data_IF_766373108039
#
_entry.id   IF_766373108039
#
_cell.length_a   1.000
_cell.length_b   1.000
_cell.length_c   1.000
_cell.angle_alpha   90.00
_cell.angle_beta   90.00
_cell.angle_gamma   90.00
#
_symmetry.space_group_name_H-M   'P 1'
#
loop_
_entity.id
_entity.type
_entity.pdbx_description
1 polymer ?
#
# COMPACT_ATOMS: atom_id res chain seq x y z
N UNK A 1 -16.93 7.02 -2.44
CA UNK A 1 -15.20 6.54 -2.35
C UNK A 1 -15.04 5.82 -3.20
N UNK A 2 -13.06 5.36 -3.36
CA UNK A 2 -12.77 4.45 -4.29
C UNK A 2 -12.68 3.37 -3.67
N UNK A 3 -12.06 2.26 -3.82
CA UNK A 3 -12.08 1.26 -3.89
C UNK A 3 -11.02 0.11 -4.39
N UNK A 4 -10.12 -0.15 -3.51
CA UNK A 4 -8.86 -1.34 -4.11
C UNK A 4 -8.80 -2.35 -3.69
N UNK A 5 -8.60 -3.78 -4.17
CA UNK A 5 -8.44 -5.10 -3.31
C UNK A 5 -6.92 -5.71 -3.41
N UNK A 6 -6.71 -6.44 -2.22
CA UNK A 6 -5.39 -6.59 -1.88
C UNK A 6 -5.27 -7.95 -2.44
N UNK A 7 -4.34 -8.55 -3.59
CA UNK A 7 -4.05 -9.50 -3.96
C UNK A 7 -3.55 -10.71 -3.44
N UNK A 8 -4.21 -11.85 -3.73
CA UNK A 8 -3.48 -13.10 -3.08
C UNK A 8 -2.08 -13.43 -3.69
N UNK A 9 -1.27 -12.91 -3.28
CA UNK A 9 0.39 -12.93 -3.18
C UNK A 9 0.95 -13.60 -2.54
N UNK A 10 0.44 -14.75 -1.98
CA UNK A 10 1.28 -15.63 -0.39
C UNK A 10 0.28 -16.55 -0.56
N UNK A 11 0.92 -17.54 -0.14
CA UNK A 11 0.51 -18.79 0.37
C UNK A 11 0.94 -19.69 -1.17
N UNK A 12 0.24 -20.43 -2.02
CA UNK A 12 0.52 -20.93 -3.31
C UNK A 12 -0.12 -20.17 -4.49
N UNK A 13 0.79 -18.99 -4.34
CA UNK A 13 0.63 -17.76 -5.84
C UNK A 13 1.03 -18.36 -6.41
N UNK A 14 0.52 -18.12 -8.05
CA UNK A 14 1.35 -18.82 -9.00
C UNK A 14 0.76 -17.31 -10.04
N UNK A 15 1.42 -17.10 -11.66
CA UNK A 15 1.17 -16.44 -12.23
C UNK A 15 -0.12 -16.63 -12.26
N UNK A 16 -0.95 -17.60 -12.53
CA UNK A 16 -2.38 -18.38 -13.10
C UNK A 16 -3.17 -17.19 -12.16
N UNK A 17 -3.36 -17.80 -11.04
CA UNK A 17 -4.27 -17.22 -9.46
C UNK A 17 -4.13 -15.47 -9.74
N UNK A 18 -2.83 -15.33 -10.08
CA UNK A 18 -2.34 -13.54 -9.91
C UNK A 18 -3.18 -13.16 -11.25
N UNK A 19 -3.14 -13.21 -12.39
CA UNK A 19 -3.96 -12.94 -13.37
C UNK A 19 -5.44 -12.76 -13.42
N UNK A 20 -6.00 -14.20 -13.03
CA UNK A 20 -7.51 -14.28 -12.66
C UNK A 20 -7.80 -13.61 -11.84
N UNK A 21 -7.20 -13.14 -10.62
CA UNK A 21 -7.73 -12.12 -9.55
C UNK A 21 -7.70 -11.04 -9.79
N UNK A 22 -6.22 -10.07 -10.46
CA UNK A 22 -6.21 -9.17 -10.93
C UNK A 22 -7.15 -8.59 -12.18
N UNK A 23 -7.51 -9.20 -13.19
CA UNK A 23 -8.41 -9.51 -14.02
C UNK A 23 -10.12 -9.32 -13.52
N UNK A 24 -10.22 -10.19 -12.67
CA UNK A 24 -11.53 -10.28 -12.30
C UNK A 24 -11.88 -8.85 -10.67
N UNK A 25 -10.90 -8.62 -10.65
CA UNK A 25 -11.19 -6.94 -9.75
C UNK A 25 -11.19 -5.73 -10.60
N UNK A 26 -10.83 -6.18 -11.98
CA UNK A 26 -10.49 -4.92 -12.81
C UNK A 26 -12.00 -5.13 -13.79
N UNK A 27 -12.54 -6.31 -13.92
CA UNK A 27 -13.50 -6.71 -14.66
C UNK A 27 -14.84 -6.10 -12.99
N UNK A 28 -14.88 -6.91 -12.27
CA UNK A 28 -15.82 -6.06 -11.44
C UNK A 28 -16.02 -4.53 -11.19
N UNK A 29 -15.00 -3.79 -11.46
CA UNK A 29 -14.86 -2.64 -11.36
C UNK A 29 -13.78 -2.02 -9.67
N UNK A 30 -13.46 -2.48 -9.76
CA UNK A 30 -12.53 -2.13 -8.71
C UNK A 30 -11.41 -0.76 -9.23
N UNK A 31 -10.94 0.19 -8.20
CA UNK A 31 -10.29 1.23 -8.46
C UNK A 31 -8.69 0.70 -8.82
N UNK A 32 -8.46 0.12 -7.98
CA UNK A 32 -7.15 -0.54 -7.95
C UNK A 32 -6.81 -1.81 -7.02
N UNK A 33 -5.98 -2.50 -7.44
CA UNK A 33 -5.28 -4.00 -6.51
C UNK A 33 -3.85 -3.48 -5.93
N UNK A 34 -4.02 -3.73 -4.86
CA UNK A 34 -2.52 -4.16 -4.25
C UNK A 34 -1.48 -5.25 -3.92
N UNK A 35 -0.69 -5.07 -3.13
CA UNK A 35 0.36 -6.07 -3.05
C UNK A 35 1.15 -5.56 -1.62
N UNK A 36 1.57 -6.71 -0.68
CA UNK A 36 2.11 -6.03 0.50
C UNK A 36 3.47 -6.52 0.26
N UNK A 37 4.66 -6.40 0.85
CA UNK A 37 5.88 -6.41 1.05
C UNK A 37 6.52 -7.17 2.57
N UNK A 38 7.19 -7.85 2.22
CA UNK A 38 7.95 -8.61 3.10
C UNK A 38 9.13 -9.48 2.45
N UNK A 39 10.44 -9.02 2.88
CA UNK A 39 11.86 -9.69 2.01
C UNK A 39 12.02 -10.79 2.65
N UNK A 40 12.22 -11.33 3.76
CA UNK A 40 12.44 -12.16 4.72
C UNK A 40 11.71 -12.47 5.80
N UNK A 41 10.70 -13.91 6.20
CA UNK A 41 10.58 -13.67 7.35
C UNK A 41 11.24 -14.90 8.57
N UNK A 42 11.35 -14.62 9.21
CA UNK A 42 11.66 -15.53 10.60
C UNK A 42 11.22 -16.53 10.65
N UNK A 43 12.19 -17.96 10.78
CA UNK A 43 10.68 -19.80 10.77
C UNK A 43 10.50 -19.15 12.11
N UNK A 44 9.05 -19.63 12.57
CA UNK A 44 8.15 -19.80 13.37
C UNK A 44 7.65 -18.45 13.74
N UNK A 45 7.54 -17.55 13.22
CA UNK A 45 6.72 -16.50 12.87
C UNK A 45 5.86 -16.46 12.23
N UNK A 46 4.13 -16.28 13.11
CA UNK A 46 3.14 -16.59 12.74
C UNK A 46 2.44 -15.17 11.47
N UNK A 47 2.87 -14.79 11.45
CA UNK A 47 2.56 -13.67 10.36
C UNK A 47 3.85 -12.07 10.55
N UNK A 48 4.28 -11.97 9.19
CA UNK A 48 3.82 -12.08 7.71
C UNK A 48 3.79 -13.76 7.32
N UNK A 49 2.94 -14.03 6.28
CA UNK A 49 3.05 -15.68 6.13
C UNK A 49 4.54 -16.05 5.53
N UNK A 50 5.11 -16.82 5.61
CA UNK A 50 6.57 -16.84 4.87
C UNK A 50 6.76 -16.97 3.47
N UNK A 51 5.85 -17.38 2.72
CA UNK A 51 5.55 -17.52 0.93
C UNK A 51 4.70 -15.69 1.10
N UNK A 52 5.48 -15.07 0.14
CA UNK A 52 5.45 -13.59 0.10
C UNK A 52 6.14 -13.40 -1.32
N UNK A 53 5.37 -13.21 -2.44
CA UNK A 53 5.47 -13.25 -3.65
C UNK A 53 6.27 -11.57 -3.48
N UNK A 54 7.81 -11.04 -4.09
CA UNK A 54 8.38 -10.05 -3.88
C UNK A 54 7.19 -9.21 -4.57
N UNK A 55 7.31 -7.68 -3.97
CA UNK A 55 6.38 -7.00 -4.29
C UNK A 55 6.58 -6.29 -5.79
N UNK A 56 7.42 -5.65 -6.03
CA UNK A 56 7.81 -5.21 -7.01
C UNK A 56 7.86 -6.19 -8.29
N UNK A 57 8.07 -7.05 -8.02
CA UNK A 57 8.65 -8.21 -9.04
C UNK A 57 6.71 -8.23 -9.80
N UNK A 58 5.88 -8.92 -8.28
CA UNK A 58 4.48 -8.90 -8.48
C UNK A 58 3.97 -7.87 -9.25
N UNK A 59 3.97 -6.42 -9.00
CA UNK A 59 3.50 -5.14 -9.84
C UNK A 59 3.88 -5.09 -11.32
N UNK A 60 5.00 -5.56 -11.45
CA UNK A 60 5.32 -5.39 -13.01
C UNK A 60 4.96 -6.72 -13.76
N UNK A 61 3.97 -7.94 -13.17
CA UNK A 61 4.03 -8.68 -13.95
C UNK A 61 2.40 -8.53 -13.77
N UNK A 62 1.31 -7.99 -13.22
CA UNK A 62 -0.14 -7.46 -12.91
C UNK A 62 -0.03 -6.25 -13.75
N UNK A 63 0.73 -5.11 -13.99
CA UNK A 63 1.06 -4.35 -15.08
C UNK A 63 0.56 -5.09 -16.42
N UNK A 64 0.78 -6.15 -16.86
CA UNK A 64 1.30 -6.71 -17.86
C UNK A 64 -0.30 -7.87 -18.37
N UNK A 65 -0.89 -7.50 -17.19
CA UNK A 65 -2.37 -8.78 -17.33
C UNK A 65 -2.97 -7.95 -16.93
N UNK A 66 -3.10 -6.40 -16.97
CA UNK A 66 -4.30 -5.74 -16.54
C UNK A 66 -3.91 -4.45 -17.39
N UNK A 67 -5.51 -3.09 -17.55
CA UNK A 67 -5.33 -1.99 -18.15
C UNK A 67 -5.25 -0.76 -17.56
N UNK A 68 -6.62 -1.21 -16.70
CA UNK A 68 -7.46 -0.19 -16.38
C UNK A 68 -6.80 0.32 -14.74
N UNK A 69 -6.93 -0.81 -14.02
CA UNK A 69 -7.22 -0.81 -12.51
C UNK A 69 -5.54 -0.06 -12.03
N UNK A 70 -5.52 0.77 -10.96
CA UNK A 70 -3.93 1.36 -10.43
C UNK A 70 -3.48 0.49 -10.01
N UNK A 71 -2.30 0.20 -9.49
CA UNK A 71 -1.50 -0.72 -9.10
C UNK A 71 -0.69 0.03 -7.64
N UNK A 72 -1.10 -1.10 -6.79
CA UNK A 72 -0.21 -0.29 -5.45
C UNK A 72 0.35 -1.37 -4.63
N UNK A 73 1.31 -0.68 -3.85
CA UNK A 73 1.37 -1.14 -2.67
C UNK A 73 1.18 -1.10 -1.36
N UNK A 74 0.63 -2.03 -0.36
CA UNK A 74 0.31 -1.51 1.21
C UNK A 74 0.90 -2.43 2.14
N UNK A 75 2.25 -2.45 2.17
CA UNK A 75 3.27 -0.99 1.95
C UNK A 75 4.75 -1.28 1.73
N UNK A 76 5.16 -0.55 0.50
CA UNK A 76 6.31 -1.22 0.61
C UNK A 76 7.51 -0.41 1.33
N UNK A 77 7.98 -1.84 1.92
CA UNK A 77 8.90 -1.25 2.86
C UNK A 77 10.35 -0.43 3.19
N UNK A 78 10.39 0.50 2.06
CA UNK A 78 11.23 1.58 1.29
C UNK A 78 12.98 1.36 2.08
N UNK A 79 12.95 1.33 3.27
CA UNK A 79 13.92 1.09 3.57
C UNK A 79 15.03 0.35 3.35
N UNK A 80 14.33 -0.77 2.94
CA UNK A 80 15.17 -1.93 2.83
C UNK A 80 15.82 -2.37 1.15
N UNK A 81 15.38 -1.24 0.67
CA UNK A 81 15.80 -0.94 -0.75
C UNK A 81 16.62 0.18 -1.01
N UNK A 82 17.82 0.21 -1.94
CA UNK A 82 18.53 0.98 -2.17
C UNK A 82 17.50 1.64 -2.77
N UNK A 83 17.66 3.53 -2.51
CA UNK A 83 16.63 4.83 -2.91
C UNK A 83 16.93 4.72 -4.65
N UNK A 84 17.94 5.00 -4.97
CA UNK A 84 18.07 5.30 -7.02
C UNK A 84 17.59 3.89 -7.28
N UNK A 85 17.84 2.70 -6.75
CA UNK A 85 17.24 1.52 -7.50
C UNK A 85 15.68 1.12 -7.19
N UNK A 86 15.46 1.56 -6.04
CA UNK A 86 14.16 1.46 -6.17
C UNK A 86 13.00 2.46 -6.92
N UNK A 87 14.25 3.82 -6.93
CA UNK A 87 13.17 4.68 -8.18
C UNK A 87 13.11 4.45 -9.40
N UNK A 88 14.06 4.09 -9.62
CA UNK A 88 14.06 2.74 -11.17
C UNK A 88 13.09 1.94 -11.84
N UNK A 89 13.18 0.97 -10.61
CA UNK A 89 12.52 0.18 -10.72
C UNK A 89 10.86 0.73 -10.54
N UNK A 90 10.21 1.55 -9.57
CA UNK A 90 8.98 2.08 -9.74
C UNK A 90 8.64 2.75 -10.45
N UNK A 91 9.55 3.71 -11.33
CA UNK A 91 9.33 4.20 -12.45
C UNK A 91 9.54 3.30 -13.58
N UNK A 92 9.85 2.47 -14.15
CA UNK A 92 9.83 1.37 -14.97
C UNK A 92 8.68 0.41 -14.99
N UNK A 93 8.19 0.39 -13.59
CA UNK A 93 6.73 -0.35 -13.74
C UNK A 93 5.75 0.26 -14.11
N UNK A 94 5.69 2.06 -13.41
CA UNK A 94 4.75 2.88 -13.74
C UNK A 94 4.43 2.97 -15.64
N UNK A 95 5.89 3.20 -15.93
CA UNK A 95 5.74 3.14 -17.45
C UNK A 95 5.34 1.75 -18.15
N UNK A 96 5.58 0.79 -17.68
CA UNK A 96 5.13 0.03 -18.13
C UNK A 96 3.33 -0.18 -17.79
N UNK A 97 2.98 0.40 -16.83
CA UNK A 97 1.16 0.15 -16.47
C UNK A 97 1.33 1.22 -17.03
N UNK A 98 1.57 2.29 -17.93
CA UNK A 98 0.89 3.13 -18.45
C UNK A 98 0.27 4.52 -17.80
N UNK A 99 1.20 4.54 -16.73
CA UNK A 99 0.89 6.01 -15.65
C UNK A 99 0.15 5.49 -14.22
N UNK A 100 -0.12 4.07 -13.94
CA UNK A 100 -0.84 3.65 -12.90
C UNK A 100 -0.43 2.99 -11.60
N UNK A 101 0.74 3.31 -11.13
CA UNK A 101 1.67 3.19 -10.22
C UNK A 101 0.55 3.90 -9.19
N UNK A 102 0.49 3.45 -7.91
CA UNK A 102 0.60 4.08 -6.79
C UNK A 102 1.46 3.35 -5.46
N UNK A 103 2.02 4.58 -5.04
CA UNK A 103 3.21 3.53 -3.89
C UNK A 103 2.69 4.19 -2.47
N UNK A 104 2.50 2.93 -1.68
CA UNK A 104 2.06 3.13 -0.73
C UNK A 104 3.28 2.47 0.05
N UNK A 105 4.08 3.45 1.01
CA UNK A 105 4.82 3.45 2.12
C UNK A 105 4.71 3.27 3.46
N UNK A 106 6.17 2.57 4.06
CA UNK A 106 5.82 2.38 5.09
C UNK A 106 7.64 2.04 5.72
N UNK A 107 8.15 2.42 7.21
CA UNK A 107 9.44 2.53 7.50
C UNK A 107 9.52 0.62 7.68
N UNK A 108 8.78 0.06 7.97
CA UNK A 108 9.24 -1.43 8.44
C UNK A 108 8.29 -1.72 10.01
N UNK A 109 8.65 -2.73 10.22
CA UNK A 109 8.19 -3.10 11.69
C UNK A 109 8.82 -4.52 12.06
N UNK A 110 9.47 -5.32 11.51
CA UNK A 110 10.11 -6.55 11.70
C UNK A 110 11.56 -6.62 11.59
N UNK A 111 12.16 -6.46 12.84
CA UNK A 111 13.66 -5.59 12.98
C UNK A 111 14.47 -7.05 12.42
N UNK A 112 14.10 -8.51 13.02
CA UNK A 112 14.60 -9.40 12.09
C UNK A 112 15.06 -9.70 10.70
N UNK A 113 14.41 -8.84 9.80
CA UNK A 113 13.85 -8.40 8.44
C UNK A 113 14.99 -7.85 7.79
N UNK A 114 15.11 -6.41 8.85
CA UNK A 114 16.02 -5.32 8.79
C UNK A 114 17.34 -6.01 9.03
N UNK A 115 17.42 -6.83 10.09
CA UNK A 115 18.92 -7.01 10.38
C UNK A 115 19.58 -8.04 9.11
N UNK A 116 18.51 -9.39 8.72
CA UNK A 116 18.94 -10.18 7.40
C UNK A 116 19.35 -8.90 6.00
N UNK A 117 18.66 -8.04 6.08
CA UNK A 117 18.85 -6.90 4.70
C UNK A 117 20.10 -6.04 4.97
N UNK A 118 20.63 -6.08 6.00
CA UNK A 118 21.71 -5.30 6.20
C UNK A 118 21.61 -3.88 6.98
N UNK A 119 20.64 -3.24 6.75
CA UNK A 119 19.60 -1.76 7.47
C UNK A 119 19.66 -1.44 8.67
N UNK A 120 19.78 -0.88 9.25
CA UNK A 120 20.20 -0.70 10.96
C UNK A 120 18.41 0.18 10.77
N UNK A 121 17.48 -1.25 11.75
CA UNK A 121 16.37 -1.06 12.26
C UNK A 121 15.98 0.42 13.00
N UNK A 122 16.89 0.93 13.74
CA UNK A 122 16.41 2.25 14.15
C UNK A 122 16.84 3.25 13.23
N UNK A 123 17.58 3.02 12.55
CA UNK A 123 17.47 4.07 11.52
C UNK A 123 16.00 4.25 10.37
N UNK A 124 15.84 3.49 10.35
CA UNK A 124 14.14 3.00 9.16
C UNK A 124 13.45 3.89 9.12
N UNK A 125 13.58 5.13 9.83
CA UNK A 125 12.67 6.61 10.09
C UNK A 125 13.28 7.22 8.97
N UNK A 126 14.58 7.85 9.59
CA UNK A 126 15.43 8.60 8.61
C UNK A 126 15.46 8.47 7.26
N UNK A 127 16.23 6.71 7.06
CA UNK A 127 16.00 6.16 5.64
C UNK A 127 14.57 5.80 5.11
N UNK A 128 13.46 6.16 5.73
CA UNK A 128 12.32 5.97 4.74
C UNK A 128 12.01 7.83 4.31
N UNK A 129 12.11 8.52 4.98
CA UNK A 129 12.28 10.10 4.70
C UNK A 129 13.42 10.30 3.69
N UNK A 130 14.81 10.06 3.73
CA UNK A 130 15.39 10.28 3.03
C UNK A 130 15.02 9.66 1.69
N UNK A 131 14.99 8.22 1.26
CA UNK A 131 14.47 7.59 0.31
C UNK A 131 13.45 7.94 -0.34
N UNK A 132 12.31 8.84 0.27
CA UNK A 132 11.46 9.58 -0.60
C UNK A 132 11.72 10.49 -1.31
N UNK A 133 12.80 11.37 -0.40
CA UNK A 133 13.54 12.61 -1.06
C UNK A 133 14.66 12.25 -2.19
N UNK A 134 14.95 11.51 -2.09
CA UNK A 134 15.60 11.17 -3.22
C UNK A 134 14.55 10.21 -4.74
N UNK A 135 13.65 9.60 -4.42
CA UNK A 135 12.39 9.33 -5.35
C UNK A 135 11.87 10.26 -5.87
N UNK A 136 12.05 11.47 -5.32
CA UNK A 136 11.20 12.66 -6.32
C UNK A 136 12.21 13.50 -6.77
N UNK A 137 13.63 13.12 -6.31
CA UNK A 137 14.72 13.54 -7.15
C UNK A 137 15.15 13.06 -8.37
N UNK A 138 15.26 11.59 -8.17
CA UNK A 138 15.37 11.24 -9.22
C UNK A 138 14.08 11.09 -10.61
N UNK A 139 12.69 11.38 -10.06
CA UNK A 139 11.42 11.50 -11.24
C UNK A 139 11.69 13.05 -11.40
N UNK A 140 12.14 14.03 -11.19
CA UNK A 140 12.02 15.46 -11.57
C UNK A 140 12.73 15.47 -13.22
N UNK A 141 12.38 16.32 -13.95
CA UNK A 141 12.45 16.55 -15.76
C UNK A 141 14.00 16.70 -15.42
N UNK A 142 14.90 17.19 -14.51
CA UNK A 142 16.08 17.66 -14.89
C UNK A 142 17.36 16.59 -14.73
N UNK A 143 18.42 16.45 -14.77
CA UNK A 143 19.12 15.39 -14.19
C UNK A 143 19.66 15.62 -12.81
N UNK A 144 18.92 14.29 -11.86
CA UNK A 144 19.21 14.30 -10.86
C UNK A 144 19.80 14.62 -10.44
N UNK A 145 20.06 15.22 -8.74
CA UNK A 145 21.33 15.49 -7.75
C UNK A 145 20.80 15.47 -6.69
N UNK A 146 21.42 14.73 -5.84
CA UNK A 146 20.85 14.61 -4.20
C UNK A 146 22.14 14.79 -3.26
N UNK A 147 22.42 15.59 -2.70
CA UNK A 147 22.82 15.26 -1.36
C UNK A 147 22.72 15.24 0.38
N UNK A 148 22.21 13.48 0.34
CA UNK A 148 21.40 13.51 1.64
C UNK A 148 22.70 12.38 3.13
N UNK A 149 21.80 12.04 3.98
CA UNK A 149 23.13 11.42 4.75
C UNK A 149 23.24 10.02 4.97
N UNK A 150 23.05 9.43 3.99
CA UNK A 150 23.20 7.95 3.04
C UNK A 150 23.30 7.83 1.71
N UNK A 151 22.93 8.74 1.14
CA UNK A 151 22.70 9.17 -0.11
C UNK A 151 23.48 9.99 -1.11
N UNK A 152 24.40 10.25 -2.34
CA UNK A 152 24.92 11.51 -2.31
C UNK A 152 24.98 10.94 -3.78
N UNK A 153 24.84 12.26 -4.79
CA UNK A 153 25.16 11.86 -6.41
C UNK A 153 24.89 13.33 -7.17
N UNK A 154 25.34 13.67 -8.37
CA UNK A 154 25.29 14.46 -9.09
C UNK A 154 24.65 14.07 -10.32
N UNK A 155 24.15 15.26 -10.82
CA UNK A 155 23.95 15.01 -12.91
C UNK A 155 23.86 13.88 -13.17
N UNK A 156 23.25 13.29 -12.54
CA UNK A 156 22.35 11.58 -12.98
C UNK A 156 21.30 11.13 -14.02
N UNK A 157 21.22 10.55 -14.62
CA UNK A 157 19.66 10.42 -15.75
C UNK A 157 19.16 9.10 -15.50
N UNK A 158 18.24 9.50 -14.15
CA UNK A 158 17.45 8.01 -14.01
C UNK A 158 16.40 8.02 -14.91
N UNK A 159 15.95 7.39 -16.26
CA UNK A 159 14.94 6.59 -16.94
C UNK A 159 14.91 5.61 -16.98
N UNK A 160 13.43 5.58 -17.51
CA UNK A 160 12.19 6.04 -17.48
C UNK A 160 11.81 6.75 -16.51
N UNK A 161 11.24 7.83 -16.99
CA UNK A 161 10.74 9.05 -15.88
C UNK A 161 9.40 8.63 -15.82
N UNK A 162 8.47 8.61 -14.76
CA UNK A 162 7.07 8.60 -14.64
C UNK A 162 6.30 9.43 -15.53
N UNK A 163 5.55 9.59 -16.22
CA UNK A 163 4.75 10.37 -17.26
C UNK A 163 4.16 11.27 -16.04
N UNK A 164 3.37 10.93 -15.13
CA UNK A 164 2.60 12.20 -13.93
C UNK A 164 3.63 11.85 -12.73
N UNK A 165 3.36 12.29 -11.43
CA UNK A 165 4.10 12.12 -10.39
C UNK A 165 3.56 10.81 -9.70
N UNK A 166 4.18 10.52 -9.60
CA UNK A 166 3.55 8.86 -9.09
C UNK A 166 3.01 8.99 -7.53
N UNK A 167 1.60 9.26 -7.20
CA UNK A 167 1.19 9.22 -5.72
C UNK A 167 2.09 8.63 -4.27
N UNK A 168 2.22 9.05 -3.68
CA UNK A 168 3.37 8.52 -2.71
C UNK A 168 1.80 8.13 -1.14
N UNK A 169 1.75 8.14 -0.87
CA UNK A 169 1.08 7.59 0.30
C UNK A 169 1.67 6.82 1.91
N UNK A 170 1.76 7.02 2.37
CA UNK A 170 2.12 6.51 3.65
C UNK A 170 1.53 6.28 4.39
N UNK A 171 1.87 4.84 5.09
CA UNK A 171 1.37 4.00 5.66
C UNK A 171 1.57 3.92 7.13
N UNK A 172 0.47 4.18 8.07
CA UNK A 172 1.01 3.34 9.41
C UNK A 172 0.33 5.06 10.79
N UNK A 173 -0.07 4.18 11.60
CA UNK A 173 -0.90 5.31 12.63
C UNK A 173 0.07 6.32 14.06
N UNK A 174 1.50 5.75 13.72
CA UNK A 174 2.14 6.63 14.94
C UNK A 174 2.58 8.18 14.30
N UNK A 175 2.80 8.53 15.85
CA UNK A 175 3.26 10.41 15.28
C UNK A 175 4.33 10.48 14.08
N UNK A 176 5.37 9.39 13.88
CA UNK A 176 6.37 9.67 12.90
C UNK A 176 5.96 9.06 11.55
N UNK A 177 4.93 8.46 11.87
CA UNK A 177 4.25 8.15 9.83
C UNK A 177 3.40 9.53 9.85
N UNK A 178 1.96 9.22 10.91
CA UNK A 178 1.55 10.74 10.37
C UNK A 178 2.23 11.92 9.78
N UNK A 179 3.18 12.29 10.68
CA UNK A 179 4.31 13.34 10.30
C UNK A 179 4.79 13.24 8.92
N UNK A 180 5.26 12.39 8.40
CA UNK A 180 5.67 11.85 7.21
C UNK A 180 4.32 11.90 6.29
N UNK A 181 3.39 11.43 6.41
CA UNK A 181 2.05 11.59 5.68
C UNK A 181 2.24 12.78 5.54
N UNK A 182 2.18 13.82 6.48
CA UNK A 182 2.05 15.04 6.02
C UNK A 182 2.69 16.19 5.14
N UNK A 183 4.04 15.75 5.37
CA UNK A 183 5.83 16.55 5.02
C UNK A 183 5.67 15.60 3.96
N UNK A 184 5.81 14.37 3.66
CA UNK A 184 6.18 13.72 2.31
C UNK A 184 5.35 13.05 1.71
N UNK A 185 4.18 12.61 1.88
CA UNK A 185 3.00 12.12 1.28
C UNK A 185 2.16 12.77 0.22
N UNK A 186 1.53 12.32 -0.55
CA UNK A 186 0.23 12.58 -1.61
C UNK A 186 -0.91 12.31 -0.82
N UNK A 187 -0.57 11.38 0.18
CA UNK A 187 -1.85 10.68 1.05
C UNK A 187 -1.42 9.88 2.17
N UNK A 188 -2.73 9.29 3.23
CA UNK A 188 -2.11 8.71 4.31
C UNK A 188 -2.88 6.80 3.83
N UNK A 189 -2.70 6.55 3.99
CA UNK A 189 -2.71 5.08 4.33
C UNK A 189 -3.08 4.41 5.80
N UNK A 190 -4.23 4.68 6.59
CA UNK A 190 -4.66 3.85 8.00
C UNK A 190 -4.60 2.27 8.10
N UNK A 191 -4.86 1.57 8.59
CA UNK A 191 -5.14 0.82 8.78
C UNK A 191 -6.36 0.28 10.15
N UNK A 192 -7.31 -0.03 9.64
CA UNK A 192 -8.53 0.04 10.03
C UNK A 192 -8.61 -1.27 11.43
N UNK A 193 -9.07 -1.46 12.36
CA UNK A 193 -9.25 -2.49 13.06
C UNK A 193 -9.85 -3.91 12.65
N UNK A 194 -9.17 -5.34 12.17
CA UNK A 194 -9.42 -5.74 11.37
C UNK A 194 -10.82 -6.40 11.68
N UNK A 195 -11.88 -6.75 10.90
CA UNK A 195 -12.71 -7.25 11.13
C UNK A 195 -13.10 -8.56 11.56
N UNK A 196 -11.99 -9.43 11.47
CA UNK A 196 -11.63 -10.71 12.31
C UNK A 196 -10.47 -10.62 13.71
N UNK A 197 -11.77 -11.69 14.80
CA UNK A 197 -10.72 -11.68 15.97
C UNK A 197 -9.44 -11.81 15.62
N UNK A 198 -8.55 -10.95 16.18
CA UNK A 198 -7.69 -11.49 16.24
C UNK A 198 -6.97 -11.96 17.61
N UNK A 199 -5.70 -13.05 18.24
CA UNK A 199 -5.71 -13.59 19.53
C UNK A 199 -5.05 -12.35 20.47
N UNK A 200 -4.24 -11.52 19.33
CA UNK A 200 -3.76 -10.69 20.22
C UNK A 200 -2.90 -9.53 19.62
N UNK A 201 -4.25 -8.37 18.79
CA UNK A 201 -3.53 -7.14 17.99
C UNK A 201 -2.58 -6.44 18.87
N UNK A 202 -1.97 -5.95 18.58
CA UNK A 202 -1.26 -4.51 18.61
C UNK A 202 -2.34 -3.32 18.30
N UNK A 203 -2.35 -3.21 19.28
CA UNK A 203 -4.00 -1.83 18.97
C UNK A 203 -3.25 -0.43 18.25
N UNK A 204 -1.95 -0.36 18.93
CA UNK A 204 -1.42 0.67 18.34
C UNK A 204 -1.20 0.91 16.56
N UNK A 205 -1.41 -0.21 16.30
CA UNK A 205 -1.23 -0.40 14.92
C UNK A 205 -2.34 -0.15 13.73
N UNK A 206 -3.77 0.07 14.55
CA UNK A 206 -5.19 0.20 13.70
C UNK A 206 -5.53 1.43 14.77
N UNK A 207 -6.52 1.93 13.59
CA UNK A 207 -6.97 2.82 14.08
C UNK A 207 -8.27 2.64 14.66
N UNK A 208 -8.91 2.94 15.31
CA UNK A 208 -10.79 2.93 15.81
C UNK A 208 -11.69 3.74 15.18
N UNK A 209 -12.77 3.17 15.10
CA UNK A 209 -13.46 3.53 14.30
C UNK A 209 -13.60 5.32 15.12
N UNK A 210 -13.97 5.29 16.81
CA UNK A 210 -13.85 6.45 17.19
C UNK A 210 -13.09 7.57 17.13
N UNK A 211 -11.71 7.15 16.51
CA UNK A 211 -10.55 7.44 16.59
C UNK A 211 -10.22 8.41 15.29
N UNK A 212 -11.19 7.63 13.90
CA UNK A 212 -10.57 7.68 12.71
C UNK A 212 -10.86 9.54 12.34
N UNK A 213 -12.84 10.13 12.82
CA UNK A 213 -12.74 11.15 12.16
C UNK A 213 -11.75 12.20 13.41
N UNK A 214 -11.14 12.18 13.95
CA UNK A 214 -10.64 13.55 14.72
C UNK A 214 -9.08 13.38 13.77
N UNK A 215 -8.70 12.27 13.73
CA UNK A 215 -7.45 11.88 12.72
C UNK A 215 -7.45 12.50 11.21
N UNK A 216 -8.85 11.99 10.61
CA UNK A 216 -9.05 12.57 9.50
C UNK A 216 -8.87 13.75 9.36
N UNK A 217 -9.98 14.53 10.31
CA UNK A 217 -9.86 16.25 10.33
C UNK A 217 -8.21 16.62 10.67
N UNK A 218 -7.63 16.36 11.17
CA UNK A 218 -6.33 16.72 11.64
C UNK A 218 -5.66 16.78 10.74
N UNK A 219 -6.02 15.53 9.69
CA UNK A 219 -5.28 15.74 8.62
C UNK A 219 -5.37 16.76 7.25
N UNK A 220 -6.82 16.34 7.33
CA UNK A 220 -7.17 17.50 6.65
C UNK A 220 -6.58 19.26 6.72
N UNK A 221 -6.80 19.18 8.01
CA UNK A 221 -6.52 20.62 8.87
C UNK A 221 -4.80 20.91 8.37
N UNK A 222 -4.05 19.75 8.26
CA UNK A 222 -2.42 19.93 7.99
C UNK A 222 -2.35 20.08 6.62
N UNK A 223 -3.24 19.27 5.75
CA UNK A 223 -3.32 19.37 3.81
C UNK A 223 -4.28 19.72 3.47
N UNK A 224 -4.80 20.67 3.43
CA UNK A 224 -5.96 20.88 2.62
C UNK A 224 -5.99 21.20 1.50
N UNK A 225 -4.69 20.74 0.32
CA UNK A 225 -4.90 20.42 -0.91
C UNK A 225 -5.87 19.46 -1.21
N UNK A 226 -6.81 19.94 -2.83
CA UNK A 226 -7.41 18.94 -3.35
C UNK A 226 -6.55 17.61 -4.21
N UNK A 227 -6.75 16.40 -3.53
CA UNK A 227 -6.04 15.68 -4.19
C UNK A 227 -5.26 14.95 -2.99
N UNK A 228 -5.16 15.49 -1.83
CA UNK A 228 -4.23 14.53 -0.59
C UNK A 228 -5.11 13.45 0.06
N UNK A 229 -5.07 12.44 -0.37
CA UNK A 229 -6.06 10.94 0.24
C UNK A 229 -6.10 10.53 1.42
N UNK A 230 -7.36 10.19 1.73
CA UNK A 230 -7.22 9.57 2.96
C UNK A 230 -7.53 8.11 2.45
N UNK A 231 -6.89 7.34 2.66
CA UNK A 231 -7.16 5.43 2.32
C UNK A 231 -7.36 4.67 4.04
N UNK A 232 -8.10 3.73 3.95
CA UNK A 232 -8.14 3.46 4.87
C UNK A 232 -7.78 1.64 4.53
N UNK A 233 -6.86 0.79 4.91
CA UNK A 233 -7.09 -0.52 4.75
C UNK A 233 -7.81 -1.50 5.77
N UNK A 234 -8.55 -2.27 5.33
CA UNK A 234 -9.17 -3.01 5.91
C UNK A 234 -9.54 -4.77 5.94
N UNK A 235 -8.79 -5.41 6.69
CA UNK A 235 -8.57 -6.81 6.70
C UNK A 235 -10.08 -7.85 7.06
N UNK A 236 -10.51 -8.01 6.17
CA UNK A 236 -11.83 -8.41 5.90
C UNK A 236 -11.94 -9.85 5.93
N UNK A 237 -10.66 -10.50 6.16
CA UNK A 237 -10.59 -12.18 6.59
C UNK A 237 -12.04 -12.78 7.27
N UNK A 238 -12.49 -13.66 6.52
CA UNK A 238 -14.02 -14.55 7.41
C UNK A 238 -15.33 -13.81 7.16
N UNK A 239 -15.14 -12.66 6.11
CA UNK A 239 -16.63 -11.73 6.31
C UNK A 239 -17.10 -12.87 4.66
N UNK A 240 -16.95 -13.38 4.62
CA UNK A 240 -18.09 -14.47 3.03
C UNK A 240 -19.32 -14.11 3.82
N UNK A 241 -20.05 -13.98 4.72
CA UNK A 241 -21.35 -14.44 5.65
C UNK A 241 -21.63 -13.00 6.20
N UNK A 242 -21.18 -12.13 6.72
CA UNK A 242 -21.47 -11.30 7.36
C UNK A 242 -21.10 -9.73 6.74
N UNK A 243 -21.59 -9.56 5.62
CA UNK A 243 -21.48 -8.29 5.11
C UNK A 243 -21.68 -6.92 5.43
N UNK A 244 -22.70 -6.93 6.76
CA UNK A 244 -23.36 -5.98 7.52
C UNK A 244 -21.89 -4.87 8.29
N UNK A 245 -21.50 -5.49 8.65
CA UNK A 245 -20.01 -4.84 9.32
C UNK A 245 -19.30 -4.48 8.68
N UNK A 246 -19.15 -4.83 7.31
CA UNK A 246 -18.52 -4.31 6.47
C UNK A 246 -19.03 -2.80 5.68
N UNK A 247 -20.16 -3.00 6.01
CA UNK A 247 -21.04 -1.87 5.57
C UNK A 247 -21.03 -0.77 6.74
N UNK A 248 -20.97 -0.89 7.69
CA UNK A 248 -21.12 -0.01 9.04
C UNK A 248 -19.50 0.32 9.29
N UNK A 249 -18.47 -0.39 8.58
CA UNK A 249 -17.10 0.72 8.42
C UNK A 249 -16.83 1.40 7.50
N UNK A 250 -17.80 0.92 6.10
CA UNK A 250 -17.54 1.67 4.87
C UNK A 250 -18.89 3.18 5.36
N UNK A 251 -19.55 2.95 6.08
CA UNK A 251 -20.73 3.95 6.81
C UNK A 251 -19.58 4.75 7.30
N UNK A 252 -19.04 4.07 8.65
CA UNK A 252 -18.23 5.50 9.19
C UNK A 252 -17.08 5.87 8.57
N UNK A 253 -16.32 5.44 7.26
CA UNK A 253 -15.23 5.61 7.01
C UNK A 253 -15.36 7.09 6.32
N UNK A 254 -16.97 7.08 5.62
CA UNK A 254 -17.45 7.56 4.46
C UNK A 254 -17.97 8.70 5.40
N UNK A 255 -18.84 8.50 6.67
CA UNK A 255 -18.80 9.87 7.42
C UNK A 255 -18.12 10.93 7.79
N UNK A 256 -16.27 10.15 7.94
CA UNK A 256 -15.12 10.59 8.55
C UNK A 256 -14.35 11.41 7.15
N UNK A 257 -15.16 11.10 6.15
CA UNK A 257 -14.22 11.49 5.43
C UNK A 257 -13.52 11.06 4.65
N UNK A 258 -13.16 9.83 4.54
CA UNK A 258 -12.20 8.82 3.86
C UNK A 258 -12.50 8.38 2.27
N UNK A 259 -10.97 8.59 1.13
CA UNK A 259 -11.62 8.72 -0.09
C UNK A 259 -11.14 7.56 -0.67
N UNK A 260 -10.65 6.52 0.05
CA UNK A 260 -10.33 5.38 -0.47
C UNK A 260 -10.17 4.46 0.92
N UNK A 261 -10.79 2.98 0.23
CA UNK A 261 -10.83 1.72 1.19
C UNK A 261 -9.85 0.40 0.10
N UNK A 262 -8.80 -0.06 0.73
CA UNK A 262 -8.56 -1.09 0.95
C UNK A 262 -9.03 -2.45 1.29
N UNK A 263 -9.64 -3.32 0.80
CA UNK A 263 -9.97 -4.07 1.54
C UNK A 263 -9.02 -5.48 1.50
N UNK A 264 -8.49 -6.01 2.01
CA UNK A 264 -7.68 -7.32 1.83
C UNK A 264 -8.26 -8.57 2.56
N UNK A 265 -9.39 -9.45 1.42
CA UNK A 265 -9.46 -10.89 1.54
C UNK A 265 -8.62 -11.47 2.36
N UNK A 266 -8.25 -12.51 3.70
CA UNK A 266 -7.49 -13.14 3.46
C UNK A 266 -7.70 -14.80 3.02
N UNK A 267 -7.98 -15.31 2.47
CA UNK A 267 -8.35 -16.30 1.55
C UNK A 267 -6.92 -17.53 1.61
N UNK A 268 -7.53 -18.80 2.04
CA UNK A 268 -6.32 -19.69 1.61
C UNK A 268 -6.59 -20.75 0.16
N UNK A 269 -7.72 -20.31 -0.28
CA UNK A 269 -7.71 -20.76 -1.24
C UNK A 269 -8.26 -19.55 -2.73
N UNK A 270 -7.93 -20.24 -4.01
CA UNK A 270 -8.38 -19.16 -4.97
C UNK A 270 -9.86 -18.98 -5.26
N UNK A 271 -10.84 -19.94 -4.58
CA UNK A 271 -11.72 -20.00 -5.47
C UNK A 271 -12.51 -19.25 -3.99
N UNK A 272 -11.85 -19.22 -3.07
CA UNK A 272 -12.50 -18.65 -2.04
C UNK A 272 -12.22 -16.90 -1.82
N UNK A 273 -10.97 -16.25 -2.46
CA UNK A 273 -10.57 -15.51 -2.59
C UNK A 273 -11.68 -14.75 -3.61
N UNK A 274 -11.92 -15.27 -4.70
CA UNK A 274 -12.85 -14.90 -5.86
C UNK A 274 -14.26 -14.93 -5.24
N UNK A 275 -15.03 -15.42 -4.60
CA UNK A 275 -16.24 -15.65 -3.77
C UNK A 275 -15.78 -14.54 -3.17
N UNK A 276 -15.00 -13.94 -2.39
CA UNK A 276 -14.94 -13.10 -1.24
C UNK A 276 -14.70 -11.17 -1.47
N UNK A 277 -14.15 -11.38 -2.90
CA UNK A 277 -14.18 -10.52 -4.12
C UNK A 277 -15.38 -9.80 -4.53
N UNK A 278 -16.09 -11.04 -5.19
CA UNK A 278 -17.40 -10.84 -5.30
C UNK A 278 -17.95 -9.87 -3.98
N UNK A 279 -18.46 -10.67 -3.23
CA UNK A 279 -19.22 -10.48 -1.97
C UNK A 279 -19.00 -8.74 -1.53
N UNK A 280 -17.24 -8.91 -1.48
CA UNK A 280 -17.11 -7.09 -1.16
C UNK A 280 -17.76 -5.92 -1.99
N UNK A 281 -17.47 -6.37 -3.53
CA UNK A 281 -17.61 -5.40 -4.59
C UNK A 281 -19.51 -5.36 -4.52
N UNK A 282 -19.63 -6.50 -4.42
CA UNK A 282 -21.70 -6.05 -4.14
C UNK A 282 -21.76 -5.06 -3.38
N UNK A 283 -21.08 -4.96 -1.89
CA UNK A 283 -21.62 -4.12 -1.39
C UNK A 283 -20.81 -2.79 -1.50
N UNK A 284 -19.48 -2.70 -1.62
CA UNK A 284 -18.26 -1.55 -2.31
C UNK A 284 -19.15 -0.54 -3.18
N UNK A 285 -19.95 -1.17 -4.08
CA UNK A 285 -20.16 -0.33 -5.49
C UNK A 285 -21.50 0.59 -5.15
N UNK A 286 -21.90 0.14 -4.03
CA UNK A 286 -23.41 1.25 -3.36
C UNK A 286 -22.77 2.83 -2.72
N UNK A 287 -21.48 2.46 -2.50
CA UNK A 287 -21.00 3.66 -1.98
C UNK A 287 -19.60 4.46 -2.97
N UNK A 288 -19.78 4.35 -4.29
CA UNK A 288 -19.03 4.83 -5.08
C UNK A 288 -19.96 6.49 -5.21
N UNK A 289 -19.05 7.21 -5.02
CA UNK A 289 -19.84 8.06 -5.56
C UNK A 289 -19.87 8.87 -7.31
#
# INVERSE_FOLDING_TARGET
MRFGIALPQYGPATAESLTRTARQAEELGFDDVWVADHIAVPVGVPYPPSFLLESLSTLAFVSAVTTRVGLGTSVLVLPLRRPVVAAKQLATIDALAGGRLILGIGAGWLAAEFDACGVPFRERGGLTDEAVDVLRACWADAPASFDGPTVSFTDMKVRPQPARPIPIWVGGTSRPALRRAVERGDGWQGVGVPLRQLANPDRRRYVALDDLPATVKRLREDRPEPGYVISMRLDTDGLTGDLDEFRRHLDAYGEAGVDHVLSSPAQRTLDGWLASVEALWSVAQEYRA
#
